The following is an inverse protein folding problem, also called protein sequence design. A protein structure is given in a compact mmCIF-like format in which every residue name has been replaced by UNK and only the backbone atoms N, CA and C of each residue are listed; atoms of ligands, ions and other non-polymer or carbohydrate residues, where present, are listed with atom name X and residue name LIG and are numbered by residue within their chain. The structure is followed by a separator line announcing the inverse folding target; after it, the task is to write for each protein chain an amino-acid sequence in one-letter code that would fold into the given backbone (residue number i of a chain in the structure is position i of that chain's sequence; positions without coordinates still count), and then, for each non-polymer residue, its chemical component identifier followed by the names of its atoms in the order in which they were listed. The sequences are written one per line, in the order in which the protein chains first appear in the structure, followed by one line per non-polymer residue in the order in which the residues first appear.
data_IF_506928007938
#
_entry.id   IF_506928007938
#
_cell.length_a   1.000
_cell.length_b   1.000
_cell.length_c   1.000
_cell.angle_alpha   90.00
_cell.angle_beta   90.00
_cell.angle_gamma   90.00
#
_symmetry.space_group_name_H-M   'P 1'
#
loop_
_entity.id
_entity.type
_entity.pdbx_description
1 polymer ?
#
# COMPACT_ATOMS: atom_id res chain seq x y z
N UNK A 1 -20.69 -16.61 -9.75
CA UNK A 1 -20.24 -15.61 -10.99
C UNK A 1 -19.04 -14.33 -10.63
N UNK A 2 -18.34 -14.35 -11.52
CA UNK A 2 -16.72 -13.31 -11.03
C UNK A 2 -17.59 -12.56 -12.17
N UNK A 3 -17.29 -11.16 -11.54
CA UNK A 3 -17.85 -9.94 -12.82
C UNK A 3 -17.02 -9.09 -12.94
N UNK A 4 -16.19 -8.76 -11.94
CA UNK A 4 -15.48 -7.23 -11.79
C UNK A 4 -14.66 -7.52 -12.88
N UNK A 5 -14.70 -6.02 -13.97
CA UNK A 5 -13.59 -5.63 -15.36
C UNK A 5 -13.17 -4.44 -14.44
N UNK A 6 -12.55 -3.90 -15.83
CA UNK A 6 -12.60 -2.85 -15.93
C UNK A 6 -13.60 -1.57 -16.48
N UNK A 7 -14.69 -2.14 -16.49
CA UNK A 7 -15.81 -1.13 -17.06
C UNK A 7 -16.50 -0.72 -15.43
N UNK A 8 -16.39 -2.02 -14.84
CA UNK A 8 -16.79 -1.79 -13.38
C UNK A 8 -16.08 -0.97 -12.39
N UNK A 9 -14.41 -1.28 -12.61
CA UNK A 9 -13.23 -0.30 -11.40
C UNK A 9 -13.80 0.89 -12.71
N UNK A 10 -13.81 1.58 -13.37
CA UNK A 10 -14.82 2.65 -13.77
C UNK A 10 -15.71 3.09 -13.03
N UNK A 11 -16.73 2.03 -12.99
CA UNK A 11 -18.19 2.82 -12.33
C UNK A 11 -18.13 2.84 -10.87
N UNK A 12 -17.06 2.23 -10.48
CA UNK A 12 -16.71 2.41 -8.87
C UNK A 12 -15.73 3.72 -8.67
N UNK A 13 -14.54 3.78 -9.48
CA UNK A 13 -14.19 5.25 -9.57
C UNK A 13 -14.73 6.61 -9.58
N UNK A 14 -15.60 6.34 -10.66
CA UNK A 14 -16.83 7.68 -10.60
C UNK A 14 -17.89 7.84 -9.63
N UNK A 15 -18.69 6.88 -9.30
CA UNK A 15 -19.33 6.83 -8.33
C UNK A 15 -18.52 7.21 -6.77
N UNK A 16 -17.26 6.63 -6.45
CA UNK A 16 -17.23 6.70 -4.76
C UNK A 16 -15.89 7.62 -4.82
N UNK A 17 -15.25 8.07 -5.30
CA UNK A 17 -14.04 8.28 -5.35
C UNK A 17 -13.91 10.11 -5.13
N UNK A 18 -15.00 10.53 -5.89
CA UNK A 18 -15.57 12.01 -6.09
C UNK A 18 -14.29 13.09 -6.81
N UNK A 19 -14.38 13.52 -7.53
CA UNK A 19 -13.76 14.45 -8.53
C UNK A 19 -12.57 14.87 -7.39
N UNK A 20 -11.13 14.82 -7.05
CA UNK A 20 -10.31 15.32 -6.14
C UNK A 20 -9.47 16.02 -6.68
N UNK A 21 -9.11 17.00 -7.48
CA UNK A 21 -8.12 17.84 -8.03
C UNK A 21 -6.36 17.72 -8.06
N UNK A 22 -6.49 17.46 -6.62
CA UNK A 22 -5.05 17.30 -5.82
C UNK A 22 -4.31 15.46 -6.42
N UNK A 23 -5.66 14.77 -6.18
CA UNK A 23 -5.67 12.78 -6.33
C UNK A 23 -5.08 13.32 -8.32
N UNK A 24 -5.73 13.74 -8.92
CA UNK A 24 -5.88 13.89 -10.20
C UNK A 24 -4.56 14.09 -10.85
N UNK A 25 -3.95 15.28 -10.32
CA UNK A 25 -3.12 16.36 -10.59
C UNK A 25 -1.57 15.16 -10.52
N UNK A 26 -1.72 14.57 -9.05
CA UNK A 26 -0.65 13.77 -8.57
C UNK A 26 -0.46 12.57 -10.08
N UNK A 27 -1.67 11.91 -10.37
CA UNK A 27 -1.70 10.95 -11.27
C UNK A 27 -1.48 11.40 -12.47
N UNK A 28 -1.48 12.43 -13.00
CA UNK A 28 -0.99 12.91 -14.00
C UNK A 28 0.35 13.59 -14.58
N UNK A 29 0.94 13.76 -12.85
CA UNK A 29 2.58 14.23 -12.87
C UNK A 29 3.36 13.29 -12.89
N UNK A 30 3.03 11.72 -12.39
CA UNK A 30 3.69 11.15 -11.89
C UNK A 30 4.58 10.80 -13.55
N UNK A 31 3.97 10.51 -15.10
CA UNK A 31 4.77 10.29 -15.82
C UNK A 31 5.57 11.51 -16.57
N UNK A 32 5.53 12.70 -16.20
CA UNK A 32 5.84 13.98 -16.54
C UNK A 32 6.88 13.75 -16.09
N UNK A 33 6.92 13.82 -14.84
CA UNK A 33 8.40 13.34 -14.00
C UNK A 33 8.80 12.51 -14.06
N UNK A 34 8.62 11.55 -14.90
CA UNK A 34 9.76 10.39 -15.25
C UNK A 34 9.20 9.16 -14.57
N UNK A 35 8.11 9.21 -13.46
CA UNK A 35 7.88 8.01 -12.88
C UNK A 35 7.10 7.24 -13.30
N UNK A 36 7.36 5.64 -13.64
CA UNK A 36 6.27 4.88 -13.60
C UNK A 36 4.84 4.79 -12.82
N UNK A 37 3.99 4.43 -14.54
CA UNK A 37 2.30 4.41 -14.04
C UNK A 37 2.24 3.34 -13.20
N UNK A 38 2.13 3.22 -12.35
CA UNK A 38 2.38 1.72 -11.18
C UNK A 38 1.56 1.88 -10.03
N UNK A 39 0.88 3.35 -9.96
CA UNK A 39 0.36 3.72 -8.44
C UNK A 39 -0.99 2.85 -8.64
N UNK A 40 -1.71 2.37 -7.51
CA UNK A 40 -2.39 2.23 -7.06
C UNK A 40 -3.60 2.74 -8.19
N UNK A 41 -4.98 2.02 -8.16
CA UNK A 41 -6.03 2.31 -9.00
C UNK A 41 -7.06 3.73 -7.85
N UNK A 42 -7.54 4.69 -8.19
CA UNK A 42 -8.74 5.02 -7.41
C UNK A 42 -9.60 4.45 -6.19
N UNK A 43 -9.75 3.05 -6.86
CA UNK A 43 -10.78 2.43 -6.06
C UNK A 43 -10.04 1.78 -4.87
N UNK A 44 -8.77 1.45 -4.95
CA UNK A 44 -8.17 0.97 -4.38
C UNK A 44 -7.63 1.72 -2.81
N UNK A 45 -7.00 3.17 -3.20
CA UNK A 45 -6.83 4.05 -2.62
C UNK A 45 -7.93 4.40 -1.44
N UNK A 46 -9.31 4.77 -2.30
CA UNK A 46 -10.21 4.67 -1.55
C UNK A 46 -10.58 3.79 -0.48
N UNK A 47 -10.08 2.58 -0.67
CA UNK A 47 -10.65 1.11 -0.16
C UNK A 47 -9.48 1.19 1.56
N UNK A 48 -8.15 1.66 0.93
CA UNK A 48 -6.69 2.18 1.82
C UNK A 48 -7.12 2.85 2.83
N UNK A 49 -8.05 4.25 2.51
CA UNK A 49 -8.76 4.60 3.48
C UNK A 49 -10.09 4.44 4.22
N UNK A 50 -10.66 4.15 3.82
CA UNK A 50 -11.81 3.21 4.49
C UNK A 50 -11.36 2.40 5.45
N UNK A 51 -9.94 1.41 4.92
CA UNK A 51 -9.29 0.61 6.26
C UNK A 51 -8.68 1.31 7.28
N UNK A 52 -7.77 2.73 7.10
CA UNK A 52 -7.29 3.45 7.93
C UNK A 52 -8.28 4.03 9.04
N UNK A 53 -9.35 4.57 8.15
CA UNK A 53 -10.30 5.40 9.14
C UNK A 53 -11.02 3.95 9.94
N UNK A 54 -11.65 2.99 9.53
CA UNK A 54 -12.48 2.07 10.31
C UNK A 54 -11.56 1.20 10.81
N UNK A 55 -10.21 0.97 11.50
CA UNK A 55 -9.21 0.60 11.78
C UNK A 55 -8.76 1.15 13.28
N UNK A 56 -9.34 2.67 13.04
CA UNK A 56 -9.00 4.33 13.70
C UNK A 56 -7.24 4.31 14.02
N UNK A 57 -6.44 3.72 12.86
CA UNK A 57 -5.04 4.01 12.75
C UNK A 57 -4.93 5.38 13.12
N UNK A 58 -4.29 5.41 13.66
CA UNK A 58 -2.85 6.75 14.42
C UNK A 58 -1.94 6.53 13.61
N UNK A 59 -1.03 5.73 13.74
CA UNK A 59 0.60 5.59 13.40
C UNK A 59 0.18 4.21 12.03
N UNK A 60 0.62 4.71 10.79
CA UNK A 60 0.68 4.16 9.78
C UNK A 60 1.94 4.04 8.92
N UNK A 61 2.02 2.76 8.58
CA UNK A 61 3.48 2.35 7.72
C UNK A 61 2.96 2.31 6.40
N UNK A 62 4.37 2.56 5.58
CA UNK A 62 4.03 2.41 3.80
C UNK A 62 5.61 2.43 3.94
N UNK A 63 5.35 0.87 2.62
CA UNK A 63 6.66 0.49 2.10
C UNK A 63 6.44 0.20 0.67
N UNK A 64 7.24 1.31 0.15
CA UNK A 64 7.27 1.75 -1.13
C UNK A 64 6.05 2.77 -1.56
N UNK A 65 6.81 4.39 -2.01
CA UNK A 65 5.64 5.45 -1.90
C UNK A 65 5.58 5.99 -2.95
N UNK A 66 6.77 5.63 -4.27
CA UNK A 66 6.63 5.93 -5.43
C UNK A 66 6.13 7.55 -5.46
N UNK A 67 5.33 8.57 -6.09
CA UNK A 67 5.34 9.98 -5.79
C UNK A 67 4.22 9.88 -4.86
N UNK A 68 4.10 8.92 -4.06
CA UNK A 68 2.43 9.73 -3.00
C UNK A 68 1.50 9.16 -3.54
N UNK A 69 1.04 8.43 -4.18
CA UNK A 69 -0.18 9.02 -4.09
C UNK A 69 -1.69 7.58 -3.70
N UNK A 70 -0.99 6.18 -3.33
CA UNK A 70 -1.35 5.87 -2.38
C UNK A 70 -1.05 6.14 -0.46
N UNK A 71 0.18 6.62 -0.75
CA UNK A 71 0.77 7.59 0.89
C UNK A 71 -0.71 9.16 1.18
N UNK A 72 -1.18 9.51 0.16
CA UNK A 72 -2.19 10.76 0.15
C UNK A 72 -3.42 10.04 0.86
N UNK A 73 -3.78 8.69 0.13
CA UNK A 73 -5.29 8.21 0.84
C UNK A 73 -4.89 7.62 2.29
N UNK A 74 -3.55 7.12 2.11
CA UNK A 74 -3.87 6.55 3.92
C UNK A 74 -3.66 7.84 5.03
N UNK A 75 -2.48 8.74 4.29
CA UNK A 75 -2.49 10.20 5.24
C UNK A 75 -4.04 10.67 5.69
N UNK A 76 -4.99 10.67 4.91
CA UNK A 76 -6.07 11.34 4.47
C UNK A 76 -7.24 10.78 5.68
N UNK A 77 -6.95 9.26 5.26
CA UNK A 77 -7.31 8.70 7.05
C UNK A 77 -7.35 8.64 8.40
N UNK A 78 -5.92 9.00 8.23
CA UNK A 78 -5.30 9.67 9.72
C UNK A 78 -6.60 10.30 10.60
N UNK A 79 -6.73 9.88 12.26
CA UNK A 79 -7.11 11.24 12.92
C UNK A 79 -6.86 12.31 13.12
N UNK A 80 -6.72 13.48 13.63
CA UNK A 80 -5.85 14.54 14.32
C UNK A 80 -4.71 14.02 14.84
N UNK A 81 -3.87 14.07 14.72
CA UNK A 81 -2.55 13.67 15.75
C UNK A 81 -2.20 12.38 15.20
N UNK A 82 -2.72 11.90 14.01
CA UNK A 82 -1.93 10.55 12.95
C UNK A 82 -0.67 10.99 12.11
N UNK A 83 0.06 10.13 12.70
CA UNK A 83 1.16 9.97 11.01
C UNK A 83 0.89 8.70 10.19
N UNK A 84 1.79 9.21 9.19
CA UNK A 84 2.43 8.03 8.30
C UNK A 84 4.16 8.15 7.80
N UNK A 85 4.42 7.37 8.57
CA UNK A 85 5.56 6.97 7.99
C UNK A 85 5.81 6.10 6.52
N UNK A 86 6.16 6.66 5.71
CA UNK A 86 6.59 6.15 4.31
C UNK A 86 7.82 5.95 4.07
N UNK A 87 8.43 5.38 3.38
CA UNK A 87 9.57 4.51 2.90
C UNK A 87 9.82 4.32 1.44
N UNK A 88 11.00 5.19 0.72
CA UNK A 88 10.63 5.34 -0.81
C UNK A 88 12.46 4.93 -0.67
N UNK A 89 12.99 4.44 -1.93
CA UNK A 89 14.34 3.80 -1.96
C UNK A 89 15.09 4.90 -2.87
N UNK A 90 14.01 5.49 -4.02
CA UNK A 90 14.58 6.07 -5.19
C UNK A 90 14.80 7.57 -4.48
N UNK A 91 15.51 8.56 -4.43
CA UNK A 91 15.39 9.95 -4.41
C UNK A 91 14.48 10.49 -4.75
N UNK A 92 14.62 10.69 -5.80
CA UNK A 92 13.55 11.55 -7.17
C UNK A 92 12.65 10.59 -6.95
N UNK A 93 12.14 10.08 -6.71
CA UNK A 93 10.67 9.70 -6.10
C UNK A 93 10.28 10.42 -4.85
N UNK A 94 11.16 9.99 -4.12
CA UNK A 94 11.16 10.67 -3.09
C UNK A 94 10.61 12.54 -2.90
N UNK A 95 11.25 13.09 -4.06
CA UNK A 95 11.61 14.53 -3.86
C UNK A 95 9.74 15.19 -4.63
N UNK A 96 9.28 13.97 -5.85
CA UNK A 96 7.93 13.85 -6.02
C UNK A 96 6.93 13.63 -4.90
N UNK A 97 7.10 12.22 -4.19
CA UNK A 97 6.24 12.39 -3.19
C UNK A 97 6.32 13.66 -2.46
N UNK A 98 7.11 14.03 -1.59
CA UNK A 98 7.15 15.36 -0.96
C UNK A 98 6.40 16.36 -1.74
N UNK A 99 6.70 16.96 -2.98
CA UNK A 99 6.21 18.09 -3.59
C UNK A 99 4.44 17.57 -3.41
N UNK A 100 4.14 16.35 -3.79
CA UNK A 100 2.41 16.01 -3.53
C UNK A 100 2.04 15.99 -2.28
N UNK A 101 2.82 15.66 -1.17
CA UNK A 101 2.44 15.58 0.15
C UNK A 101 1.92 17.49 0.74
N UNK A 102 2.76 17.89 0.01
CA UNK A 102 2.76 19.57 -0.16
C UNK A 102 1.56 19.92 -0.50
N UNK A 103 1.38 19.82 -1.60
CA UNK A 103 0.47 19.81 -2.39
C UNK A 103 -1.14 19.58 -1.89
N UNK A 104 -0.80 18.33 -1.32
CA UNK A 104 -2.12 18.59 -0.35
C UNK A 104 -2.20 18.82 0.92
N UNK A 105 -1.30 19.19 1.34
CA UNK A 105 -1.70 20.02 2.66
C UNK A 105 -1.33 19.13 4.02
N UNK A 106 -0.30 17.69 3.69
CA UNK A 106 -0.09 16.60 4.50
C UNK A 106 1.04 16.67 4.85
N UNK A 107 2.06 17.48 4.15
CA UNK A 107 3.45 17.59 4.37
C UNK A 107 4.03 17.25 6.37
N UNK A 108 3.21 18.00 7.17
CA UNK A 108 3.02 17.48 8.29
C UNK A 108 2.75 16.51 9.27
N UNK A 109 2.26 15.56 8.52
CA UNK A 109 1.60 14.46 8.78
C UNK A 109 2.44 12.97 8.39
N UNK A 110 3.20 13.55 7.49
CA UNK A 110 4.06 12.14 6.39
C UNK A 110 5.61 12.42 6.95
N UNK A 111 6.22 11.59 7.59
CA UNK A 111 7.32 11.38 7.76
C UNK A 111 7.97 10.31 6.53
N UNK A 112 8.42 10.96 5.57
CA UNK A 112 8.56 10.37 4.55
C UNK A 112 10.48 9.98 4.41
N UNK A 113 11.06 8.57 4.60
CA UNK A 113 12.31 8.14 4.94
C UNK A 113 12.81 7.81 3.58
N UNK A 114 14.13 8.16 3.21
CA UNK A 114 14.47 8.00 1.84
C UNK A 114 15.98 6.70 2.09
N UNK A 115 15.63 5.74 1.79
CA UNK A 115 16.90 4.28 1.63
C UNK A 115 15.48 3.23 1.01
N UNK A 116 16.69 1.90 1.52
CA UNK A 116 16.31 0.73 0.93
C UNK A 116 15.58 0.36 2.28
N UNK A 117 14.10 0.17 1.98
CA UNK A 117 13.18 -0.70 2.99
C UNK A 117 13.70 -1.54 4.51
N UNK A 118 14.83 -2.68 3.38
CA UNK A 118 15.45 -3.73 4.51
C UNK A 118 16.25 -2.75 5.32
N UNK A 119 16.97 -1.57 5.08
CA UNK A 119 17.65 -0.93 6.06
C UNK A 119 16.87 -0.32 7.22
N UNK A 120 16.30 0.57 6.73
CA UNK A 120 15.35 1.23 7.27
C UNK A 120 14.38 0.45 8.56
N UNK A 121 13.75 -0.63 8.37
CA UNK A 121 12.87 -1.32 9.32
C UNK A 121 13.49 -1.73 10.64
N UNK A 122 14.80 -2.11 10.40
CA UNK A 122 14.56 -2.58 11.76
C UNK A 122 14.86 -1.32 12.82
N UNK A 123 15.03 -0.30 12.18
CA UNK A 123 15.57 1.27 13.30
C UNK A 123 14.42 1.75 13.75
N UNK A 124 12.93 1.58 12.38
CA UNK A 124 11.63 1.78 12.21
C UNK A 124 11.11 0.66 13.69
N UNK A 125 11.43 -0.50 13.76
CA UNK A 125 10.40 -1.21 14.70
C UNK A 125 10.92 -0.53 16.16
N UNK A 126 11.78 0.42 16.35
CA UNK A 126 11.79 1.02 17.55
C UNK A 126 11.10 2.62 18.36
N UNK A 127 10.58 2.70 16.83
CA UNK A 127 8.65 3.62 17.06
C UNK A 127 8.06 3.37 17.17
N UNK A 128 7.34 2.06 17.05
CA UNK A 128 6.51 0.97 17.00
C UNK A 128 5.45 1.13 18.44
N UNK A 129 4.14 0.40 18.85
CA UNK A 129 4.04 -0.15 17.94
C UNK A 129 3.16 0.71 16.90
N UNK A 130 2.97 0.09 15.85
CA UNK A 130 1.90 0.54 14.47
C UNK A 130 1.04 -0.24 14.57
N UNK A 131 -0.26 0.66 13.76
CA UNK A 131 -1.67 0.50 13.66
C UNK A 131 -1.97 -0.25 12.12
N UNK A 132 -1.32 -0.15 11.14
CA UNK A 132 -1.48 -0.22 10.12
C UNK A 132 -0.26 -0.63 9.42
N UNK A 133 0.13 -1.48 8.20
CA UNK A 133 1.19 -1.18 7.19
C UNK A 133 0.50 -2.00 5.95
N UNK A 134 0.47 -0.72 5.23
CA UNK A 134 0.94 -1.08 3.68
C UNK A 134 1.81 -1.48 2.94
N UNK A 135 1.91 -2.69 1.92
CA UNK A 135 2.86 -2.75 1.05
C UNK A 135 2.66 -3.19 -0.17
N UNK A 136 3.84 -1.91 -0.59
CA UNK A 136 3.99 -1.86 -2.37
C UNK A 136 5.05 -1.52 -2.93
N UNK A 137 6.21 -2.58 -2.67
CA UNK A 137 7.72 -2.56 -3.21
C UNK A 137 8.18 -3.70 -4.01
N UNK A 138 8.83 -3.90 -3.81
CA UNK A 138 9.93 -5.45 -4.49
C UNK A 138 9.02 -6.23 -3.65
N UNK A 139 8.72 -7.75 -4.75
CA UNK A 139 8.03 -8.75 -4.83
C UNK A 139 8.83 -9.66 -3.76
N UNK A 140 10.13 -9.53 -4.37
CA UNK A 140 11.17 -10.78 -3.45
C UNK A 140 11.38 -10.24 -2.28
N UNK A 141 11.27 -9.10 -1.51
CA UNK A 141 11.00 -8.89 -0.69
C UNK A 141 10.17 -8.98 0.84
N UNK A 142 8.85 -9.49 -0.34
CA UNK A 142 7.25 -9.00 0.40
C UNK A 142 7.38 -10.16 1.60
N UNK A 143 8.34 -11.16 1.79
CA UNK A 143 8.28 -12.01 2.90
C UNK A 143 9.48 -11.10 4.22
N UNK A 144 10.33 -10.73 3.92
CA UNK A 144 10.56 -10.02 5.17
C UNK A 144 10.20 -8.91 5.39
N UNK A 145 8.96 -8.04 4.72
CA UNK A 145 8.31 -6.95 5.19
C UNK A 145 6.98 -7.66 5.63
N UNK A 146 6.72 -8.39 5.66
CA UNK A 146 5.49 -9.28 6.64
C UNK A 146 5.80 -10.12 7.93
N UNK A 147 7.03 -10.12 7.76
CA UNK A 147 7.63 -10.71 9.20
C UNK A 147 8.29 -9.37 9.83
N UNK A 148 8.63 -8.46 9.07
CA UNK A 148 8.28 -7.35 10.06
C UNK A 148 6.94 -6.65 10.50
N UNK A 149 6.14 -7.29 9.41
CA UNK A 149 4.40 -6.50 10.07
C UNK A 149 3.66 -7.15 11.18
N UNK A 150 4.25 -8.55 10.81
CA UNK A 150 3.92 -9.47 11.89
C UNK A 150 4.29 -8.97 13.49
N UNK A 151 5.60 -8.29 13.46
CA UNK A 151 5.85 -7.83 14.74
C UNK A 151 5.72 -6.50 15.37
N UNK A 152 5.74 -5.84 14.35
CA UNK A 152 5.54 -3.85 14.67
C UNK A 152 3.93 -3.44 14.33
N UNK A 153 3.05 -4.25 14.15
CA UNK A 153 1.50 -4.07 13.88
C UNK A 153 0.97 -4.58 15.06
N UNK A 154 0.36 -3.64 15.65
CA UNK A 154 -0.86 -4.36 16.98
C UNK A 154 -1.39 -5.00 17.27
N UNK A 155 -1.76 -5.96 17.86
CA UNK A 155 -3.72 -6.48 17.98
C UNK A 155 -4.17 -5.94 17.81
N UNK A 156 -5.15 -6.57 16.83
CA UNK A 156 -6.56 -5.56 15.92
C UNK A 156 -5.68 -4.67 14.77
N UNK A 157 -4.77 -4.65 14.57
CA UNK A 157 -3.86 -3.84 13.70
C UNK A 157 -4.45 -4.43 11.88
N UNK A 158 -3.73 -3.47 11.11
CA UNK A 158 -4.41 -3.85 9.50
C UNK A 158 -2.72 -4.08 8.77
N UNK A 159 -2.80 -5.36 8.22
CA UNK A 159 -1.35 -5.15 7.06
C UNK A 159 -2.51 -5.43 5.98
N UNK A 160 -1.71 -4.70 5.22
CA UNK A 160 -2.23 -5.19 3.56
C UNK A 160 -0.97 -5.21 2.73
N UNK A 161 -1.31 -5.55 1.61
CA UNK A 161 -0.38 -5.85 0.20
C UNK A 161 -0.74 -5.69 -0.89
N UNK A 162 -0.18 -4.93 -1.67
CA UNK A 162 -0.28 -4.96 -3.49
C UNK A 162 -0.36 -5.92 -4.30
N UNK A 163 -1.15 -5.68 -5.29
CA UNK A 163 -0.45 -6.76 -6.48
C UNK A 163 -0.95 -8.45 -5.98
N UNK A 164 -2.03 -8.72 -5.22
CA UNK A 164 -1.78 -10.19 -5.08
C UNK A 164 -2.03 -11.14 -6.36
N UNK A 165 -2.64 -10.58 -7.11
CA UNK A 165 -3.11 -11.48 -8.70
C UNK A 165 -1.99 -11.44 -9.19
N UNK A 166 -0.90 -10.21 -9.54
CA UNK A 166 0.44 -10.28 -10.23
C UNK A 166 -0.42 -10.09 -11.66
N UNK A 167 -1.53 -9.52 -12.63
CA UNK A 167 -1.77 -9.24 -13.84
C UNK A 167 -2.52 -10.82 -14.17
N UNK A 168 -2.71 -11.77 -13.01
CA UNK A 168 -3.34 -13.07 -13.37
C UNK A 168 -2.30 -14.01 -13.68
N UNK A 169 -1.01 -13.83 -13.55
CA UNK A 169 0.11 -14.33 -13.83
C UNK A 169 0.51 -15.37 -12.58
N UNK A 170 -0.27 -15.40 -11.73
CA UNK A 170 -0.40 -15.88 -10.54
C UNK A 170 -1.06 -17.67 -10.72
N UNK A 171 -2.06 -17.38 -11.67
CA UNK A 171 -2.75 -18.44 -12.45
C UNK A 171 -1.98 -19.19 -13.68
N UNK A 172 -1.08 -18.67 -14.54
CA UNK A 172 -0.40 -19.31 -15.26
C UNK A 172 1.05 -20.08 -14.87
N UNK A 173 0.31 -21.42 -14.55
CA UNK A 173 1.85 -22.01 -14.34
C UNK A 173 2.97 -22.58 -15.23
N UNK A 174 2.78 -21.65 -16.70
CA UNK A 174 4.17 -21.20 -17.45
C UNK A 174 4.95 -20.37 -16.91
N UNK A 175 4.42 -19.67 -16.47
CA UNK A 175 5.08 -18.52 -16.12
C UNK A 175 5.58 -18.49 -14.79
N UNK A 176 7.24 -18.39 -14.38
CA UNK A 176 8.78 -18.89 -13.53
C UNK A 176 8.77 -17.36 -13.59
N UNK A 177 8.75 -16.22 -14.38
CA UNK A 177 9.60 -14.92 -13.57
C UNK A 177 9.18 -14.80 -11.97
N UNK A 178 10.47 -14.34 -11.61
CA UNK A 178 10.74 -14.19 -9.81
C UNK A 178 9.64 -13.85 -9.06
N UNK A 179 9.23 -12.31 -9.62
CA UNK A 179 8.09 -11.89 -8.83
C UNK A 179 6.94 -12.57 -8.58
N UNK A 180 6.23 -13.28 -10.11
CA UNK A 180 5.33 -14.37 -10.12
C UNK A 180 5.37 -15.33 -9.08
N UNK A 181 6.37 -16.03 -9.18
CA UNK A 181 6.51 -17.27 -8.11
C UNK A 181 6.20 -16.39 -6.24
N UNK A 182 7.83 -15.37 -6.37
CA UNK A 182 7.47 -14.62 -4.75
C UNK A 182 5.58 -14.35 -4.65
N UNK A 183 5.11 -13.84 -5.89
CA UNK A 183 3.62 -13.27 -5.14
C UNK A 183 2.93 -14.96 -4.79
N UNK A 184 2.83 -15.75 -5.70
CA UNK A 184 2.10 -17.26 -5.61
C UNK A 184 2.57 -17.59 -3.82
N UNK A 185 4.14 -17.81 -3.40
CA UNK A 185 4.34 -18.35 -2.26
C UNK A 185 3.81 -17.19 -1.01
N UNK A 186 4.14 -16.12 -1.22
CA UNK A 186 3.65 -14.81 -0.93
C UNK A 186 1.78 -14.85 -0.11
N UNK A 187 1.54 -15.31 -1.23
CA UNK A 187 -0.20 -15.48 -0.88
C UNK A 187 -0.34 -16.61 -0.06
N UNK A 188 0.18 -17.86 -0.29
CA UNK A 188 0.23 -19.41 0.10
C UNK A 188 0.17 -18.73 1.71
N UNK A 189 1.85 -18.12 1.82
CA UNK A 189 2.02 -17.83 3.53
C UNK A 189 0.70 -17.28 3.96
N UNK A 190 0.76 -15.46 3.33
CA UNK A 190 -0.29 -14.96 4.44
C UNK A 190 -2.16 -15.72 4.18
N UNK A 191 -2.52 -16.51 3.84
CA UNK A 191 -3.45 -17.59 3.60
C UNK A 191 -3.69 -18.20 4.96
N UNK A 192 -2.28 -18.73 5.43
CA UNK A 192 -1.91 -19.80 6.34
C UNK A 192 -1.47 -19.24 7.35
N UNK A 193 -0.89 -18.09 7.79
CA UNK A 193 0.11 -17.46 8.80
C UNK A 193 -1.48 -17.53 9.90
N UNK A 194 -0.80 -18.19 10.67
CA UNK A 194 -2.49 -18.40 12.29
C UNK A 194 -2.22 -16.87 13.38
N UNK A 195 -1.86 -16.17 12.75
CA UNK A 195 -1.54 -14.79 13.35
C UNK A 195 -2.56 -13.78 12.64
N UNK A 196 -3.04 -13.80 11.40
CA UNK A 196 -4.02 -13.05 10.57
C UNK A 196 -4.81 -14.12 10.58
N UNK A 197 -6.39 -13.20 10.38
CA UNK A 197 -7.53 -12.85 10.07
C UNK A 197 -7.42 -12.69 8.50
N UNK A 198 -7.29 -13.14 7.46
CA UNK A 198 -7.02 -12.35 6.24
C UNK A 198 -7.48 -13.12 4.81
N UNK A 199 -7.72 -12.76 4.13
CA UNK A 199 -8.66 -12.51 2.54
C UNK A 199 -7.62 -11.51 1.62
N UNK A 200 -8.19 -11.71 0.56
CA UNK A 200 -7.53 -11.11 -1.00
C UNK A 200 -8.89 -9.82 -1.24
N UNK A 201 -9.12 -8.74 -1.25
CA UNK A 201 -9.78 -8.31 -1.72
C UNK A 201 -9.63 -7.80 -3.36
N UNK A 202 -10.65 -8.44 -4.26
CA UNK A 202 -10.59 -8.56 -5.67
C UNK A 202 -10.23 -7.72 -6.83
N UNK A 203 -10.46 -5.92 -6.08
CA UNK A 203 -10.32 -5.56 -6.99
C UNK A 203 -8.72 -5.22 -7.44
N UNK A 204 -8.58 -3.99 -8.36
CA UNK A 204 -7.79 -3.71 -8.99
C UNK A 204 -6.66 -5.18 -9.60
N UNK A 205 -5.52 -4.89 -9.05
CA UNK A 205 -4.64 -6.48 -9.18
C UNK A 205 -4.57 -6.97 -7.70
N UNK A 206 -5.49 -7.16 -7.13
CA UNK A 206 -5.99 -7.61 -5.66
C UNK A 206 -4.93 -7.14 -4.82
N UNK A 207 -5.54 -6.82 -3.74
CA UNK A 207 -5.14 -6.80 -1.91
C UNK A 207 -5.31 -7.68 -0.92
N UNK A 208 -4.02 -8.08 -0.73
CA UNK A 208 -4.02 -9.12 0.57
C UNK A 208 -4.55 -7.87 1.53
N UNK A 209 -5.36 -8.41 2.36
CA UNK A 209 -5.50 -7.69 4.06
C UNK A 209 -5.83 -8.80 4.59
N UNK A 210 -5.14 -8.59 5.82
CA UNK A 210 -5.42 -8.92 7.75
C UNK A 210 -5.28 -8.50 8.41
N UNK A 211 -6.27 -9.01 9.38
CA UNK A 211 -6.18 -8.11 10.55
C UNK A 211 -5.62 -9.23 11.77
N UNK A 212 -4.54 -8.75 12.48
CA UNK A 212 -3.73 -9.18 13.29
C UNK A 212 -4.23 -9.43 14.87
N UNK A 213 -4.49 -11.03 15.01
CA UNK A 213 -5.47 -11.77 16.02
C UNK A 213 -4.13 -12.15 17.08
N UNK A 214 -3.34 -12.37 17.35
CA UNK A 214 -2.53 -13.19 18.32
C UNK A 214 -2.87 -12.85 19.95
#
# INVERSE_FOLDING_TARGET
MTVYNDDLSRYVTDLFTQPDPVLQQVLEALPRRGLPQIAIKPEEGRFLHILVRASAARTVVEIGTLGGYSGLWLARGLPPGGRLVTLEKEPAHAEVAREHFALAGLAERVDLRVGDAKQLLPRLALEGPFDFCFMDAEKTDYDLYLDWALVNVRRGGVIAAHNAFRHGDILNPGDRSLDTECIRRFNQRFAREPRLLSTIFPAGDGMLVGIVEW
#
